data_IF_193176006618
#
_entry.id   IF_193176006618
#
_cell.length_a   1.000
_cell.length_b   1.000
_cell.length_c   1.000
_cell.angle_alpha   90.00
_cell.angle_beta   90.00
_cell.angle_gamma   90.00
#
_symmetry.space_group_name_H-M   'P 1'
#
loop_
_entity.id
_entity.type
_entity.pdbx_description
1 polymer ?
#
# COMPACT_ATOMS: atom_id res chain seq x y z
N UNK A 1 -10.49 6.16 -18.89
CA UNK A 1 -8.88 5.71 -19.49
C UNK A 1 -9.13 4.93 -18.14
N UNK A 2 -9.14 3.96 -18.73
CA UNK A 2 -8.18 2.67 -17.94
C UNK A 2 -6.70 2.06 -18.38
N UNK A 3 -6.12 2.81 -19.60
CA UNK A 3 -5.02 2.68 -19.83
C UNK A 3 -3.76 2.70 -18.72
N UNK A 4 -3.76 3.83 -17.79
CA UNK A 4 -2.93 3.99 -16.50
C UNK A 4 -3.44 3.45 -15.00
N UNK A 5 -4.30 2.77 -15.29
CA UNK A 5 -4.98 2.13 -14.06
C UNK A 5 -3.72 1.41 -13.23
N UNK A 6 -3.19 1.29 -11.95
CA UNK A 6 -1.86 0.18 -12.11
C UNK A 6 -2.85 -1.19 -11.63
N UNK A 7 -4.30 -0.94 -11.24
CA UNK A 7 -4.87 -2.14 -10.76
C UNK A 7 -5.02 -3.35 -12.12
N UNK A 8 -5.20 -2.84 -13.20
CA UNK A 8 -5.21 -3.39 -14.41
C UNK A 8 -3.76 -4.54 -14.75
N UNK A 9 -3.08 -3.63 -14.06
CA UNK A 9 -1.80 -4.50 -14.87
C UNK A 9 -1.00 -5.48 -13.33
N UNK A 10 -1.91 -5.99 -11.96
CA UNK A 10 -2.10 -6.71 -11.30
C UNK A 10 -2.49 -7.97 -11.77
N UNK A 11 -1.97 -8.90 -12.40
CA UNK A 11 -2.20 -10.44 -12.73
C UNK A 11 -1.38 -11.86 -12.68
N UNK A 12 -2.14 -12.88 -12.23
CA UNK A 12 -2.22 -13.85 -11.70
C UNK A 12 -0.92 -14.19 -12.45
N UNK A 13 0.22 -14.94 -12.09
CA UNK A 13 1.17 -15.55 -12.41
C UNK A 13 2.48 -14.25 -13.16
N UNK A 14 2.02 -13.64 -13.25
CA UNK A 14 3.76 -12.35 -13.19
C UNK A 14 3.83 -12.25 -11.54
N UNK A 15 5.08 -12.24 -11.74
CA UNK A 15 6.51 -11.67 -10.88
C UNK A 15 6.64 -10.75 -10.85
N UNK A 16 5.57 -9.81 -10.06
CA UNK A 16 5.67 -8.31 -9.13
C UNK A 16 6.30 -8.16 -7.80
N UNK A 17 7.57 -7.35 -7.86
CA UNK A 17 7.31 -6.69 -6.68
C UNK A 17 6.58 -6.35 -5.08
N UNK A 18 6.98 -7.59 -4.32
CA UNK A 18 6.57 -6.93 -3.07
C UNK A 18 5.99 -5.49 -2.95
N UNK A 19 5.09 -4.76 -2.56
CA UNK A 19 4.45 -3.72 -2.05
C UNK A 19 4.30 -3.50 -0.71
N UNK A 20 4.32 -2.54 -0.04
CA UNK A 20 3.58 -2.06 0.95
C UNK A 20 2.68 -0.53 0.22
N UNK A 21 1.59 -0.76 0.47
CA UNK A 21 0.66 0.09 1.01
C UNK A 21 0.08 1.10 1.97
N UNK A 22 0.33 1.95 2.28
CA UNK A 22 0.00 3.37 3.65
C UNK A 22 -1.38 3.97 3.36
N UNK A 23 -2.02 3.49 3.99
CA UNK A 23 -3.31 4.66 3.59
C UNK A 23 -3.58 5.14 4.72
N UNK A 24 -4.61 6.54 4.70
CA UNK A 24 -5.46 6.78 6.28
C UNK A 24 -6.43 6.48 6.10
N UNK A 25 -6.72 5.96 7.21
CA UNK A 25 -8.65 5.79 7.95
C UNK A 25 -9.64 6.89 7.27
N UNK A 26 -9.29 7.97 7.58
CA UNK A 26 -10.03 9.21 6.98
C UNK A 26 -9.39 9.92 5.71
N UNK A 27 -9.27 9.27 4.65
CA UNK A 27 -8.48 9.58 3.18
C UNK A 27 -9.42 10.09 2.59
N UNK A 28 -10.60 10.91 2.88
CA UNK A 28 -11.53 11.21 2.04
C UNK A 28 -12.55 10.72 0.40
N UNK A 29 -12.06 9.10 1.12
CA UNK A 29 -12.81 8.25 -0.25
C UNK A 29 -11.49 7.31 -0.84
N UNK A 30 -10.31 8.07 -0.54
CA UNK A 30 -9.10 7.22 -1.17
C UNK A 30 -8.70 6.35 -0.51
N UNK A 31 -8.92 5.84 0.53
CA UNK A 31 -8.89 3.81 1.33
C UNK A 31 -9.57 3.34 0.42
N UNK A 32 -10.88 3.51 -0.02
CA UNK A 32 -11.41 2.86 -0.80
C UNK A 32 -10.27 2.27 -2.22
N UNK A 33 -9.58 3.09 -2.88
CA UNK A 33 -8.82 2.90 -4.01
C UNK A 33 -7.86 2.26 -3.50
N UNK A 34 -6.94 2.51 -2.23
CA UNK A 34 -6.01 1.63 -1.48
C UNK A 34 -6.53 0.42 -1.37
N UNK A 35 -7.85 0.13 -0.80
CA UNK A 35 -8.11 -1.26 -0.41
C UNK A 35 -8.58 -1.97 -1.95
N UNK A 36 -9.13 -1.41 -2.96
CA UNK A 36 -9.38 -1.93 -4.07
C UNK A 36 -7.74 -2.66 -5.13
N UNK A 37 -7.04 -2.35 -4.97
CA UNK A 37 -5.36 -2.66 -5.12
C UNK A 37 -4.96 -3.44 -4.14
N UNK A 38 -4.90 -3.43 -3.02
CA UNK A 38 -4.45 -4.55 -2.07
C UNK A 38 -5.38 -5.63 -2.46
N UNK A 39 -6.94 -5.24 -2.38
CA UNK A 39 -7.86 -6.93 -2.70
C UNK A 39 -7.57 -7.37 -3.86
N UNK A 40 -7.07 -6.60 -5.29
CA UNK A 40 -6.29 -7.77 -6.37
C UNK A 40 -4.91 -7.62 -6.10
N UNK A 41 -4.17 -7.57 -5.82
CA UNK A 41 -2.60 -8.15 -5.03
C UNK A 41 -3.40 -9.74 -4.75
N UNK A 42 -4.02 -9.91 -3.72
CA UNK A 42 -4.30 -10.74 -2.74
C UNK A 42 -5.29 -12.26 -3.91
N UNK A 43 -6.12 -11.07 -4.87
CA UNK A 43 -6.87 -12.26 -5.59
C UNK A 43 -5.84 -13.08 -6.73
N UNK A 44 -4.73 -12.34 -6.97
CA UNK A 44 -3.30 -12.47 -7.70
C UNK A 44 -2.60 -13.71 -6.96
N UNK A 45 -2.98 -14.03 -5.96
CA UNK A 45 -1.94 -14.72 -4.89
C UNK A 45 -0.51 -13.62 -5.05
N UNK A 46 -0.51 -12.27 -5.13
CA UNK A 46 0.69 -12.23 -4.84
C UNK A 46 0.84 -11.35 -3.37
N UNK A 47 2.15 -11.11 -3.25
CA UNK A 47 2.54 -10.10 -1.51
C UNK A 47 2.30 -8.88 -2.15
N UNK A 48 1.44 -8.45 -0.87
CA UNK A 48 1.35 -6.71 -0.44
C UNK A 48 0.78 -7.03 0.89
N UNK A 49 1.59 -6.07 1.61
CA UNK A 49 1.50 -5.31 3.22
C UNK A 49 0.44 -4.19 2.65
N UNK A 50 -0.63 -4.02 3.59
CA UNK A 50 -1.26 -3.07 3.91
C UNK A 50 -1.30 -2.57 4.96
N UNK A 51 -1.28 -1.41 5.83
CA UNK A 51 -1.14 -0.90 7.58
C UNK A 51 -1.84 0.54 6.75
N UNK A 52 -2.83 1.02 7.75
CA UNK A 52 -4.00 1.74 7.69
C UNK A 52 -3.49 2.83 8.96
N UNK A 53 -3.19 4.56 8.55
CA UNK A 53 -2.83 5.38 9.43
C UNK A 53 -4.46 5.87 10.14
N UNK A 54 -4.15 6.49 11.53
CA UNK A 54 -5.35 6.79 12.04
C UNK A 54 -5.14 8.28 11.70
N UNK A 55 -6.22 8.96 11.30
CA UNK A 55 -5.71 10.30 10.84
C UNK A 55 -6.72 10.48 9.47
N UNK A 56 -6.61 11.62 9.05
CA UNK A 56 -6.85 12.04 7.37
C UNK A 56 -5.81 12.18 6.32
N UNK A 57 -5.74 12.43 4.70
CA UNK A 57 -4.64 12.55 3.99
C UNK A 57 -3.39 12.92 4.18
N UNK A 58 -3.46 14.02 5.03
CA UNK A 58 -1.92 14.83 5.44
C UNK A 58 -1.54 13.91 6.16
N UNK A 59 -2.20 12.65 7.27
CA UNK A 59 -1.83 12.07 8.63
C UNK A 59 -0.30 11.28 8.36
N UNK A 60 -0.47 10.79 6.78
CA UNK A 60 0.74 9.52 6.75
C UNK A 60 2.17 10.39 6.56
N UNK A 61 2.08 11.83 5.92
CA UNK A 61 2.95 12.54 5.59
C UNK A 61 3.25 13.39 6.90
N UNK A 62 2.69 14.04 7.41
CA UNK A 62 3.30 15.16 8.32
C UNK A 62 3.08 14.60 9.42
N UNK A 63 2.69 13.12 10.34
CA UNK A 63 2.75 12.92 10.93
C UNK A 63 3.67 11.43 10.77
N UNK A 64 4.33 11.55 9.95
CA UNK A 64 5.60 9.83 9.64
C UNK A 64 6.07 9.80 11.03
N UNK A 65 7.19 10.87 10.98
CA UNK A 65 8.36 10.57 12.18
C UNK A 65 7.57 10.03 13.12
N UNK A 66 6.62 10.09 13.90
CA UNK A 66 5.55 9.86 14.82
C UNK A 66 4.53 8.76 14.85
N UNK A 67 3.60 8.31 13.44
CA UNK A 67 2.96 7.37 13.59
C UNK A 67 3.88 6.02 13.12
N UNK A 68 2.69 5.16 13.35
CA UNK A 68 3.26 3.66 13.25
C UNK A 68 3.47 3.29 11.57
N UNK A 69 3.49 4.04 10.71
CA UNK A 69 3.75 3.86 9.07
C UNK A 69 5.02 3.95 8.93
N UNK A 70 5.77 4.90 9.86
CA UNK A 70 7.10 4.77 9.55
C UNK A 70 8.08 3.70 9.74
N UNK A 71 7.04 2.55 10.93
CA UNK A 71 7.62 1.61 11.87
C UNK A 71 7.58 0.08 10.46
N UNK A 72 6.20 0.19 10.10
CA UNK A 72 5.93 -0.34 8.40
C UNK A 72 7.20 -0.29 7.41
N UNK A 73 7.26 1.29 7.31
CA UNK A 73 8.09 1.45 5.91
C UNK A 73 9.35 1.03 6.28
N UNK A 74 9.72 1.24 7.26
CA UNK A 74 11.30 0.21 7.60
C UNK A 74 11.72 -1.14 7.70
N UNK A 75 10.38 -1.79 8.18
CA UNK A 75 10.41 -3.36 8.09
C UNK A 75 10.24 -3.91 7.21
N UNK A 76 9.32 -3.18 6.38
CA UNK A 76 8.79 -3.60 5.04
C UNK A 76 10.68 -3.24 4.06
N UNK A 77 11.48 -2.30 4.14
CA UNK A 77 12.30 -2.56 3.66
C UNK A 77 13.34 -3.09 3.95
N UNK A 78 14.02 -3.62 5.41
CA UNK A 78 14.69 -4.51 6.00
C UNK A 78 14.30 -5.92 5.41
N UNK A 79 13.02 -6.24 5.08
CA UNK A 79 12.85 -7.50 4.99
C UNK A 79 13.02 -7.83 3.34
N UNK A 80 12.89 -6.83 2.56
CA UNK A 80 12.89 -6.87 1.23
C UNK A 80 14.16 -6.24 0.41
N UNK A 81 14.89 -5.23 0.72
CA UNK A 81 16.30 -4.82 0.17
C UNK A 81 17.16 -5.48 1.28
N UNK A 82 17.79 -6.52 0.80
CA UNK A 82 19.41 -6.87 0.82
C UNK A 82 20.19 -5.76 0.84
N UNK A 83 20.65 -5.61 2.40
CA UNK A 83 22.24 -4.48 2.30
C UNK A 83 23.21 -6.06 2.41
#
# INVERSE_FOLDING_TARGET
MSEYSPIEYIKEGEEIPPFLVLSAKYDMGLEVDAKRFVEKFRSCHQSVEYFTVEGSHGSIATKFAKNNARKHFFEFVRQHMKY
#
